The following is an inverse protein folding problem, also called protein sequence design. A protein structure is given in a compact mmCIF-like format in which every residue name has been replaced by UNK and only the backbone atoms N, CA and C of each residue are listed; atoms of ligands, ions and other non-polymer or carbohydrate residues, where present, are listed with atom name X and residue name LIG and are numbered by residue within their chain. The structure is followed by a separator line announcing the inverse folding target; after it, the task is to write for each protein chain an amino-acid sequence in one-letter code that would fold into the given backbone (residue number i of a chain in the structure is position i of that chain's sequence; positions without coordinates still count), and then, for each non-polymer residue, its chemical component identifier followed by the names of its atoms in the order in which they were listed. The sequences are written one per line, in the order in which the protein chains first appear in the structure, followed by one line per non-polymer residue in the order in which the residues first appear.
data_IF_026976274595
#
_entry.id   IF_026976274595
#
_cell.length_a   1.000
_cell.length_b   1.000
_cell.length_c   1.000
_cell.angle_alpha   90.00
_cell.angle_beta   90.00
_cell.angle_gamma   90.00
#
_symmetry.space_group_name_H-M   'P 1'
#
loop_
_entity.id
_entity.type
_entity.pdbx_description
1 polymer ?
#
# COMPACT_ATOMS: atom_id res chain seq x y z
N UNK A 1 -15.60 -17.40 0.88
CA UNK A 1 -16.81 -16.68 0.11
C UNK A 1 -16.55 -16.38 -0.94
N UNK A 2 -15.02 -16.36 -1.49
CA UNK A 2 -14.85 -16.17 -2.72
C UNK A 2 -13.77 -16.92 -3.32
N UNK A 3 -13.30 -17.72 -3.97
CA UNK A 3 -12.38 -18.22 -4.41
C UNK A 3 -11.90 -18.48 -5.45
N UNK A 4 -11.04 -17.93 -6.48
CA UNK A 4 -10.24 -17.96 -7.99
C UNK A 4 -9.09 -18.73 -7.93
N UNK A 5 -9.01 -19.85 -8.77
CA UNK A 5 -7.97 -20.78 -8.74
C UNK A 5 -7.04 -20.87 -10.37
N UNK A 6 -6.13 -20.52 -9.87
CA UNK A 6 -5.39 -20.31 -11.77
C UNK A 6 -6.00 -19.42 -12.90
N UNK A 7 -6.57 -18.46 -12.21
CA UNK A 7 -7.24 -17.67 -13.56
C UNK A 7 -6.87 -16.87 -14.45
N UNK A 8 -6.64 -17.02 -15.57
CA UNK A 8 -6.01 -16.34 -16.74
C UNK A 8 -7.21 -15.87 -17.43
N UNK A 9 -6.27 -14.50 -18.12
CA UNK A 9 -7.62 -13.53 -18.93
C UNK A 9 -6.39 -13.00 -19.88
N UNK A 10 -7.11 -13.20 -21.48
CA UNK A 10 -6.48 -12.67 -22.74
C UNK A 10 -7.32 -11.54 -23.08
N UNK A 11 -6.81 -10.77 -24.11
CA UNK A 11 -7.86 -10.00 -25.10
C UNK A 11 -6.78 -10.03 -26.20
N UNK A 12 -7.50 -10.82 -27.22
CA UNK A 12 -7.14 -11.09 -28.12
C UNK A 12 -5.27 -11.59 -28.08
N UNK A 13 -4.33 -10.97 -28.61
CA UNK A 13 -3.18 -12.16 -28.34
C UNK A 13 -2.32 -11.14 -27.24
N UNK A 14 -3.25 -10.35 -26.26
CA UNK A 14 -2.57 -9.94 -25.72
C UNK A 14 -2.84 -10.41 -23.77
N UNK A 15 -1.95 -11.32 -23.31
CA UNK A 15 -2.15 -11.86 -21.73
C UNK A 15 -2.43 -10.59 -20.96
N UNK A 16 -3.49 -11.08 -20.05
CA UNK A 16 -3.65 -9.23 -19.05
C UNK A 16 -3.76 -10.15 -17.97
N UNK A 17 -3.60 -11.78 -17.09
CA UNK A 17 -3.81 -11.64 -16.09
C UNK A 17 -3.51 -13.51 -16.50
N UNK A 18 -2.38 -13.86 -15.59
CA UNK A 18 -1.86 -15.45 -15.77
C UNK A 18 -1.60 -15.90 -14.65
N UNK A 19 -2.45 -17.30 -14.24
CA UNK A 19 -2.27 -18.08 -13.18
C UNK A 19 -2.60 -17.70 -11.47
N UNK A 20 -3.47 -16.50 -11.65
CA UNK A 20 -3.99 -15.48 -10.23
C UNK A 20 -5.22 -16.78 -9.61
N UNK A 21 -4.31 -16.76 -8.47
CA UNK A 21 -5.08 -17.66 -7.35
C UNK A 21 -5.28 -16.16 -6.42
N UNK A 22 -6.64 -16.27 -5.56
CA UNK A 22 -7.40 -15.65 -4.90
C UNK A 22 -8.15 -16.23 -3.93
N UNK A 23 -8.01 -15.74 -2.63
CA UNK A 23 -9.42 -16.02 -1.68
C UNK A 23 -10.21 -14.75 -0.97
N UNK A 24 -10.73 -14.68 -0.63
CA UNK A 24 -11.98 -13.92 0.13
C UNK A 24 -12.70 -14.74 1.04
N UNK A 25 -12.20 -14.82 2.31
CA UNK A 25 -12.95 -15.51 3.80
C UNK A 25 -13.87 -14.22 4.02
N UNK A 26 -14.74 -14.85 4.97
CA UNK A 26 -15.64 -14.31 6.04
C UNK A 26 -14.72 -13.85 6.95
N UNK A 27 -15.25 -11.75 6.56
CA UNK A 27 -14.54 -11.33 7.62
C UNK A 27 -13.22 -10.61 7.24
N UNK A 28 -13.11 -10.94 5.88
CA UNK A 28 -11.64 -10.80 5.35
C UNK A 28 -11.69 -9.04 4.60
N UNK A 29 -11.08 -8.30 4.10
CA UNK A 29 -10.61 -7.20 3.29
C UNK A 29 -9.31 -7.80 2.67
N UNK A 30 -9.34 -8.13 1.41
CA UNK A 30 -8.36 -7.74 0.30
C UNK A 30 -7.88 -7.17 -0.33
N UNK A 31 -6.72 -6.74 0.05
CA UNK A 31 -6.06 -5.30 -0.92
C UNK A 31 -5.26 -6.02 -2.39
N UNK A 32 -5.81 -5.69 -3.68
CA UNK A 32 -4.89 -5.90 -4.51
C UNK A 32 -4.51 -4.87 -4.84
N UNK A 33 -2.98 -4.58 -4.86
CA UNK A 33 -2.16 -3.68 -5.22
C UNK A 33 -0.97 -4.31 -6.48
N UNK A 34 -0.27 -2.88 -7.00
CA UNK A 34 0.02 -3.35 -8.39
C UNK A 34 0.16 -2.54 -9.24
N UNK A 35 0.75 -2.10 -9.83
CA UNK A 35 0.93 -0.76 -11.11
C UNK A 35 -0.33 -0.87 -11.67
N UNK A 36 0.21 0.39 -12.92
CA UNK A 36 -1.55 0.20 -13.61
C UNK A 36 -1.48 -0.50 -14.89
N UNK A 37 -2.12 -1.08 -15.13
CA UNK A 37 -2.02 -2.22 -15.68
C UNK A 37 -1.86 -3.88 -15.93
N UNK A 38 -1.64 -3.73 -14.34
CA UNK A 38 -0.78 -5.19 -14.22
C UNK A 38 -2.58 -6.34 -13.73
N UNK A 39 -3.96 -5.60 -14.40
CA UNK A 39 -4.72 -6.83 -14.76
C UNK A 39 -5.39 -6.87 -13.39
N UNK A 40 -5.62 -5.95 -11.96
CA UNK A 40 -6.51 -5.46 -11.30
C UNK A 40 -8.00 -5.75 -11.62
N UNK A 41 -8.32 -4.47 -12.53
CA UNK A 41 -9.83 -4.70 -12.76
C UNK A 41 -10.26 -5.61 -13.80
N UNK A 42 -9.08 -6.49 -14.39
CA UNK A 42 -9.68 -7.41 -15.31
C UNK A 42 -9.74 -8.71 -14.17
N UNK A 43 -9.14 -9.26 -13.18
CA UNK A 43 -9.34 -9.99 -12.01
C UNK A 43 -10.49 -9.74 -11.73
N UNK A 44 -11.00 -8.42 -10.74
CA UNK A 44 -11.94 -8.42 -10.27
C UNK A 44 -13.42 -8.24 -11.31
N UNK A 45 -13.14 -8.28 -12.67
CA UNK A 45 -14.40 -8.61 -13.83
C UNK A 45 -14.75 -9.55 -14.09
N UNK A 46 -13.58 -11.21 -14.04
CA UNK A 46 -13.66 -12.19 -13.73
C UNK A 46 -14.30 -12.62 -12.77
N UNK A 47 -14.23 -12.26 -11.64
CA UNK A 47 -15.03 -12.37 -10.45
C UNK A 47 -16.50 -11.95 -10.39
N UNK A 48 -17.03 -11.00 -10.78
CA UNK A 48 -18.51 -11.08 -11.35
C UNK A 48 -18.77 -11.14 -12.95
N UNK A 49 -17.84 -11.91 -13.20
CA UNK A 49 -18.19 -12.70 -14.36
C UNK A 49 -18.82 -11.76 -15.78
N UNK A 50 -18.55 -10.55 -15.45
CA UNK A 50 -18.19 -9.69 -16.74
C UNK A 50 -17.08 -9.44 -17.66
N UNK A 51 -16.04 -10.40 -16.96
CA UNK A 51 -15.27 -11.44 -18.28
C UNK A 51 -15.01 -12.66 -17.71
N UNK A 52 -15.02 -13.18 -18.91
CA UNK A 52 -15.38 -15.21 -18.97
C UNK A 52 -13.45 -15.51 -18.64
N UNK A 53 -13.18 -16.15 -17.63
CA UNK A 53 -11.88 -16.12 -17.82
C UNK A 53 -11.39 -17.35 -19.06
N UNK A 54 -10.38 -17.12 -19.89
CA UNK A 54 -9.59 -18.07 -20.68
C UNK A 54 -9.16 -19.58 -19.78
N UNK A 55 -8.85 -19.68 -18.84
CA UNK A 55 -8.58 -20.87 -17.72
C UNK A 55 -8.48 -20.34 -16.79
N UNK A 56 -9.06 -21.58 -15.72
CA UNK A 56 -8.80 -21.33 -13.85
C UNK A 56 -10.39 -21.78 -13.78
N UNK A 57 -10.60 -21.20 -12.75
CA UNK A 57 -12.10 -21.05 -12.13
C UNK A 57 -12.24 -20.35 -10.99
N UNK A 58 -13.24 -19.57 -11.29
CA UNK A 58 -14.34 -18.86 -10.02
C UNK A 58 -15.05 -19.29 -9.15
N UNK A 59 -15.07 -19.52 -8.22
CA UNK A 59 -16.34 -20.09 -7.23
C UNK A 59 -16.82 -18.73 -6.43
N UNK A 60 -18.02 -19.02 -6.54
CA UNK A 60 -18.75 -17.68 -5.71
C UNK A 60 -19.75 -18.26 -4.20
N UNK A 61 -19.63 -18.49 -3.25
CA UNK A 61 -20.36 -19.24 -1.96
C UNK A 61 -20.13 -20.68 -2.37
N UNK A 62 -18.81 -21.52 -3.33
CA UNK A 62 -18.58 -22.44 -3.42
C UNK A 62 -19.33 -22.78 -4.84
N UNK A 63 -19.95 -22.24 -5.62
CA UNK A 63 -20.45 -22.86 -7.05
C UNK A 63 -19.58 -21.90 -8.02
N UNK A 64 -19.21 -22.36 -8.94
CA UNK A 64 -18.63 -22.19 -10.34
C UNK A 64 -19.72 -20.52 -10.66
N UNK A 65 -18.97 -19.80 -11.14
CA UNK A 65 -19.14 -18.00 -11.30
C UNK A 65 -20.12 -18.54 -12.72
N UNK A 66 -19.45 -19.42 -13.42
CA UNK A 66 -19.91 -19.42 -15.03
C UNK A 66 -21.34 -20.11 -14.77
N UNK A 67 -21.63 -21.02 -13.87
CA UNK A 67 -22.57 -21.47 -13.84
C UNK A 67 -23.99 -20.60 -13.00
N UNK A 68 -23.62 -19.99 -12.46
CA UNK A 68 -24.80 -18.55 -11.93
C UNK A 68 -25.61 -17.62 -13.00
N UNK A 69 -26.33 -17.73 -12.80
CA UNK A 69 -27.17 -16.46 -13.61
C UNK A 69 -26.36 -15.17 -13.40
N UNK A 70 -26.79 -13.60 -14.15
CA UNK A 70 -26.54 -12.77 -13.02
C UNK A 70 -27.05 -12.28 -12.31
N UNK A 71 -28.29 -12.54 -11.85
CA UNK A 71 -29.54 -12.78 -10.85
C UNK A 71 -28.59 -13.37 -9.34
N UNK A 72 -28.25 -14.33 -9.32
CA UNK A 72 -27.30 -15.20 -8.45
C UNK A 72 -26.00 -14.49 -8.24
N UNK A 73 -25.25 -14.10 -9.33
CA UNK A 73 -24.06 -13.41 -8.55
C UNK A 73 -24.15 -12.39 -7.86
N UNK A 74 -25.28 -11.58 -8.22
CA UNK A 74 -25.90 -9.81 -8.13
C UNK A 74 -26.08 -10.01 -6.47
N UNK A 75 -26.42 -11.42 -6.22
CA UNK A 75 -27.05 -11.98 -4.68
C UNK A 75 -25.99 -12.05 -4.11
N UNK A 76 -24.47 -12.71 -4.62
CA UNK A 76 -23.48 -12.80 -4.07
C UNK A 76 -22.59 -11.90 -4.01
N UNK A 77 -22.50 -11.30 -5.01
CA UNK A 77 -21.37 -10.19 -4.94
C UNK A 77 -21.95 -8.42 -5.87
N UNK A 78 -21.90 -7.68 -4.65
CA UNK A 78 -21.88 -6.07 -5.21
C UNK A 78 -20.41 -5.39 -5.60
N UNK A 79 -20.87 -4.22 -6.40
CA UNK A 79 -19.59 -3.92 -6.71
C UNK A 79 -19.58 -2.90 -7.30
N UNK A 80 -18.62 -2.03 -6.83
CA UNK A 80 -18.08 -0.34 -6.96
C UNK A 80 -16.93 -0.32 -8.18
N UNK A 81 -17.58 0.23 -9.20
CA UNK A 81 -16.89 0.14 -10.63
C UNK A 81 -15.91 1.25 -10.04
N UNK A 82 -14.42 1.62 -10.75
CA UNK A 82 -13.77 2.64 -10.73
C UNK A 82 -14.31 4.14 -11.42
N UNK A 83 -14.98 3.18 -11.99
CA UNK A 83 -15.99 4.80 -13.05
C UNK A 83 -17.71 4.32 -13.72
N UNK A 84 -18.43 5.60 -13.61
CA UNK A 84 -19.87 4.98 -13.70
C UNK A 84 -20.02 6.19 -13.80
N UNK A 85 -19.96 6.18 -15.58
CA UNK A 85 -21.30 6.88 -16.35
C UNK A 85 -22.16 7.05 -15.99
N UNK A 86 -22.28 7.69 -15.06
CA UNK A 86 -24.23 7.91 -15.07
C UNK A 86 -24.57 8.91 -15.81
N UNK A 87 -24.94 8.61 -17.34
CA UNK A 87 -25.55 9.76 -17.73
C UNK A 87 -26.76 9.63 -17.93
N UNK A 88 -27.51 9.57 -17.41
CA UNK A 88 -28.87 9.94 -17.02
C UNK A 88 -29.15 11.06 -15.51
N UNK A 89 -30.25 11.89 -15.33
CA UNK A 89 -30.73 12.62 -14.56
C UNK A 89 -31.33 11.94 -13.40
N UNK A 90 -30.68 10.90 -13.21
CA UNK A 90 -31.56 10.04 -11.74
C UNK A 90 -31.19 10.44 -10.30
N UNK A 91 -32.68 11.29 -9.68
CA UNK A 91 -32.08 11.37 -7.94
C UNK A 91 -31.32 9.99 -7.13
N UNK A 92 -30.54 10.77 -6.29
CA UNK A 92 -29.18 9.61 -5.04
C UNK A 92 -30.49 8.50 -5.01
N UNK A 93 -31.07 8.94 -4.53
CA UNK A 93 -32.10 7.60 -3.63
C UNK A 93 -32.51 7.05 -4.92
N UNK A 94 -33.11 6.95 -6.42
CA UNK A 94 -33.11 5.60 -7.09
C UNK A 94 -31.57 5.33 -7.80
N UNK A 95 -30.65 5.84 -7.47
CA UNK A 95 -29.41 5.57 -7.62
C UNK A 95 -28.96 4.35 -6.94
N UNK A 96 -29.44 4.51 -5.72
CA UNK A 96 -29.24 3.52 -4.40
C UNK A 96 -30.37 2.08 -4.43
N UNK A 97 -31.35 2.38 -5.09
CA UNK A 97 -32.47 1.50 -4.70
C UNK A 97 -32.00 0.54 -6.12
N UNK A 98 -31.51 0.72 -6.95
CA UNK A 98 -31.09 -0.35 -8.29
C UNK A 98 -30.12 -1.18 -7.30
N UNK A 99 -29.37 -1.02 -6.86
CA UNK A 99 -29.03 -1.99 -5.76
C UNK A 99 -29.58 -3.08 -5.68
N UNK A 100 -31.19 -3.15 -5.49
CA UNK A 100 -32.11 -4.05 -5.84
C UNK A 100 -32.15 -5.08 -5.90
N UNK A 101 -31.86 -4.51 -7.62
CA UNK A 101 -32.45 -5.32 -8.60
C UNK A 101 -31.91 -7.17 -8.75
N UNK A 102 -31.23 -7.09 -8.45
CA UNK A 102 -31.14 -8.74 -7.84
C UNK A 102 -31.98 -9.55 -7.32
N UNK A 103 -32.59 -8.55 -6.53
CA UNK A 103 -33.99 -9.69 -5.18
C UNK A 103 -35.19 -9.44 -5.96
N UNK A 104 -35.35 -8.45 -7.44
CA UNK A 104 -36.88 -7.72 -7.77
C UNK A 104 -37.15 -8.65 -8.55
N UNK A 105 -38.30 -9.41 -8.81
CA UNK A 105 -38.65 -10.28 -9.75
C UNK A 105 -39.31 -9.56 -11.21
N UNK A 106 -39.17 -9.99 -12.02
CA UNK A 106 -39.73 -9.19 -13.07
C UNK A 106 -40.54 -7.99 -13.25
N UNK A 107 -41.41 -8.57 -12.30
CA UNK A 107 -42.77 -7.41 -12.34
C UNK A 107 -43.24 -7.12 -10.63
N UNK A 108 -42.00 -7.07 -9.96
CA UNK A 108 -42.13 -6.85 -8.11
C UNK A 108 -41.89 -5.18 -8.33
N UNK A 109 -42.75 -4.66 -7.60
CA UNK A 109 -42.41 -3.08 -6.73
C UNK A 109 -41.16 -3.51 -5.60
N UNK A 110 -40.54 -2.68 -5.74
CA UNK A 110 -39.79 -2.38 -4.10
C UNK A 110 -41.04 -2.63 -2.97
N UNK A 111 -40.26 -3.59 -1.83
CA UNK A 111 -40.99 -4.21 -0.57
C UNK A 111 -40.75 -3.19 0.36
N UNK A 112 -41.12 -3.09 1.27
CA UNK A 112 -40.60 -2.90 2.67
C UNK A 112 -39.16 -3.34 3.01
N UNK A 113 -39.02 -4.27 3.07
CA UNK A 113 -37.62 -4.63 2.51
C UNK A 113 -36.57 -3.75 1.93
N UNK A 114 -36.53 -3.59 0.63
CA UNK A 114 -36.16 -3.17 -0.17
C UNK A 114 -35.38 -1.98 0.19
N UNK A 115 -37.30 -0.67 0.67
CA UNK A 115 -36.75 0.10 1.31
C UNK A 115 -36.03 0.67 2.34
N UNK A 116 -36.03 -0.39 3.52
CA UNK A 116 -35.12 -0.42 4.80
C UNK A 116 -33.38 -0.54 4.40
N UNK A 117 -33.09 -1.93 3.45
CA UNK A 117 -32.15 -2.05 2.82
C UNK A 117 -31.31 -0.70 2.52
N UNK A 118 -32.50 -0.10 1.14
CA UNK A 118 -32.09 1.61 0.88
C UNK A 118 -31.34 2.22 1.81
N UNK A 119 -32.75 2.67 3.40
CA UNK A 119 -32.58 3.72 4.03
C UNK A 119 -31.21 3.54 4.42
N UNK A 120 -30.99 1.88 5.02
CA UNK A 120 -29.91 1.65 5.56
C UNK A 120 -27.77 1.70 5.11
N UNK A 121 -28.42 1.58 3.66
CA UNK A 121 -27.46 1.85 3.06
C UNK A 121 -26.77 3.25 2.58
N UNK A 122 -27.84 3.94 2.57
CA UNK A 122 -28.01 6.03 2.58
C UNK A 122 -27.40 6.45 3.97
N UNK A 123 -27.90 5.50 4.80
CA UNK A 123 -27.53 6.24 6.17
C UNK A 123 -26.24 5.66 6.72
N UNK A 124 -25.55 4.23 6.20
CA UNK A 124 -24.21 3.62 6.25
C UNK A 124 -23.02 5.25 5.28
N UNK A 125 -23.10 5.13 4.14
CA UNK A 125 -22.88 5.82 3.57
C UNK A 125 -22.89 7.96 3.52
N UNK A 126 -23.72 8.21 4.70
CA UNK A 126 -23.98 9.57 5.12
C UNK A 126 -24.25 10.37 3.34
N UNK A 127 -25.62 9.68 2.57
CA UNK A 127 -25.95 10.16 1.65
C UNK A 127 -27.38 10.61 1.73
N UNK A 128 -28.34 10.46 3.13
CA UNK A 128 -29.64 10.54 3.26
C UNK A 128 -29.52 12.17 2.77
N UNK A 129 -29.32 13.03 2.91
CA UNK A 129 -29.09 14.63 2.78
C UNK A 129 -29.15 14.90 1.29
N UNK A 130 -28.79 13.85 0.29
CA UNK A 130 -28.78 13.85 -1.18
C UNK A 130 -29.67 13.11 -1.86
N UNK A 131 -30.57 12.44 -1.26
CA UNK A 131 -31.76 11.55 -1.68
C UNK A 131 -32.68 12.02 -2.95
N UNK A 132 -32.61 13.49 -2.90
CA UNK A 132 -33.72 13.96 -3.59
C UNK A 132 -33.34 14.71 -4.70
N UNK A 133 -31.43 15.07 -4.89
CA UNK A 133 -30.84 15.48 -5.51
C UNK A 133 -30.25 14.83 -7.30
N UNK A 134 -30.20 15.52 -7.92
CA UNK A 134 -29.44 14.83 -8.94
C UNK A 134 -28.26 14.20 -8.80
N UNK A 135 -28.16 12.85 -8.76
CA UNK A 135 -26.79 12.10 -9.12
C UNK A 135 -25.92 13.34 -9.44
N UNK A 136 -25.90 14.11 -10.57
CA UNK A 136 -25.14 14.64 -11.57
C UNK A 136 -25.02 16.08 -10.37
N UNK A 137 -25.78 16.62 -9.65
CA UNK A 137 -25.42 17.96 -9.32
C UNK A 137 -24.38 17.45 -7.54
N UNK A 138 -24.24 16.50 -7.61
CA UNK A 138 -23.24 15.90 -6.34
C UNK A 138 -21.78 15.81 -6.96
N UNK A 139 -21.21 16.09 -5.96
CA UNK A 139 -19.67 16.11 -6.04
C UNK A 139 -18.67 14.62 -6.52
N UNK A 140 -17.67 14.96 -7.02
CA UNK A 140 -17.28 13.26 -7.40
C UNK A 140 -17.44 12.68 -6.12
N UNK A 141 -16.69 13.11 -5.21
CA UNK A 141 -16.59 12.12 -3.50
C UNK A 141 -18.15 11.54 -3.27
N UNK A 142 -19.06 12.22 -3.23
CA UNK A 142 -20.55 11.92 -2.58
C UNK A 142 -20.93 11.21 -3.80
N UNK A 143 -20.80 11.25 -5.08
CA UNK A 143 -20.94 10.48 -5.80
C UNK A 143 -20.56 8.99 -6.08
N UNK A 144 -19.10 8.99 -5.43
CA UNK A 144 -18.51 7.79 -5.07
C UNK A 144 -19.39 7.12 -3.69
N UNK A 145 -19.88 7.94 -2.78
CA UNK A 145 -20.44 7.49 -1.60
C UNK A 145 -21.32 7.19 -2.22
N UNK A 146 -22.41 7.99 -3.05
CA UNK A 146 -23.54 7.40 -3.59
C UNK A 146 -23.71 5.54 -4.39
N UNK A 147 -22.80 5.07 -4.88
CA UNK A 147 -22.53 4.19 -5.39
C UNK A 147 -21.82 2.83 -4.36
N UNK A 148 -21.51 3.51 -3.60
CA UNK A 148 -20.81 2.46 -2.54
C UNK A 148 -22.24 2.29 -1.97
N UNK A 149 -23.29 3.46 -1.50
CA UNK A 149 -24.48 2.59 -0.74
C UNK A 149 -25.13 2.14 -1.55
N UNK A 150 -25.52 2.15 -3.15
CA UNK A 150 -25.99 1.37 -4.57
C UNK A 150 -25.81 -0.07 -3.80
N UNK A 151 -23.62 -0.27 -4.08
CA UNK A 151 -23.53 -1.73 -3.54
C UNK A 151 -23.69 -2.01 -2.04
N UNK A 152 -23.68 -1.41 -0.74
CA UNK A 152 -24.55 -1.67 0.24
C UNK A 152 -26.16 -2.44 0.31
N UNK A 153 -26.76 -1.28 -0.56
CA UNK A 153 -28.41 -1.71 -0.71
C UNK A 153 -28.42 -3.19 -1.10
N UNK A 154 -27.75 -3.54 -2.08
CA UNK A 154 -27.57 -5.22 -3.09
C UNK A 154 -27.70 -6.13 -1.68
N UNK A 155 -26.96 -5.71 -0.01
CA UNK A 155 -26.96 -7.06 0.66
C UNK A 155 -26.42 -7.82 0.42
N UNK A 156 -25.26 -7.85 -0.89
CA UNK A 156 -24.38 -8.87 -0.94
C UNK A 156 -23.21 -9.15 -0.12
N UNK A 157 -23.28 -10.84 0.36
CA UNK A 157 -22.53 -10.98 1.27
C UNK A 157 -20.36 -10.62 1.15
N UNK A 158 -20.32 -10.44 -0.78
CA UNK A 158 -18.86 -10.29 -0.81
C UNK A 158 -19.13 -8.44 -1.71
N UNK A 159 -18.16 -7.70 -0.84
CA UNK A 159 -18.29 -6.64 -1.61
C UNK A 159 -16.77 -6.22 -2.70
N UNK A 160 -16.93 -5.86 -3.84
CA UNK A 160 -15.67 -6.09 -4.64
C UNK A 160 -15.73 -4.16 -5.38
N UNK A 161 -14.41 -3.37 -4.82
CA UNK A 161 -13.71 -2.18 -4.99
C UNK A 161 -13.16 -2.13 -5.93
N UNK A 162 -13.46 -1.12 -6.86
CA UNK A 162 -12.49 -1.05 -8.13
C UNK A 162 -12.30 0.38 -7.90
N UNK A 163 -10.62 0.34 -7.56
CA UNK A 163 -9.69 1.51 -7.06
C UNK A 163 -10.88 3.14 -6.20
N UNK A 164 -11.70 2.22 -5.18
CA UNK A 164 -12.22 3.33 -4.49
C UNK A 164 -12.46 4.75 -3.75
N UNK A 165 -11.13 5.02 -3.89
CA UNK A 165 -10.33 5.83 -2.72
C UNK A 165 -9.69 6.97 -4.67
N UNK A 166 -9.58 6.33 -5.31
CA UNK A 166 -8.89 7.40 -6.53
C UNK A 166 -8.84 8.85 -6.53
N UNK A 167 -10.26 8.99 -6.74
CA UNK A 167 -10.39 10.43 -7.09
C UNK A 167 -11.40 11.32 -5.70
N UNK A 168 -10.89 10.57 -4.70
CA UNK A 168 -10.88 11.51 -3.29
C UNK A 168 -10.48 11.73 -2.47
N UNK A 169 -10.49 13.28 -2.01
CA UNK A 169 -9.65 13.81 -1.20
C UNK A 169 -9.61 12.91 0.18
N UNK A 170 -8.05 13.11 1.03
CA UNK A 170 -8.08 12.45 2.01
C UNK A 170 -9.11 11.94 2.96
N UNK A 171 -9.76 13.02 3.35
CA UNK A 171 -11.15 12.63 3.77
C UNK A 171 -11.72 11.62 3.91
N UNK A 172 -12.21 11.74 2.41
CA UNK A 172 -12.91 11.43 2.10
C UNK A 172 -12.68 9.51 1.54
N UNK A 173 -11.29 9.70 1.06
CA UNK A 173 -10.81 8.29 0.62
C UNK A 173 -10.82 7.17 2.52
N UNK A 174 -10.57 7.89 3.91
CA UNK A 174 -10.31 7.55 4.61
C UNK A 174 -11.85 6.76 5.11
N UNK A 175 -12.90 7.67 5.27
CA UNK A 175 -14.42 7.36 5.32
C UNK A 175 -15.17 6.15 4.67
N UNK A 176 -14.36 6.14 3.66
CA UNK A 176 -14.77 5.27 2.85
C UNK A 176 -14.16 3.79 2.59
N UNK A 177 -13.25 4.03 2.92
CA UNK A 177 -12.26 2.43 3.95
C UNK A 177 -12.73 2.17 5.26
N UNK A 178 -13.21 3.05 5.97
CA UNK A 178 -13.69 3.05 7.12
C UNK A 178 -14.88 1.87 7.05
N UNK A 179 -15.67 2.90 6.58
CA UNK A 179 -17.23 1.95 5.60
C UNK A 179 -16.72 0.37 4.94
N UNK A 180 -16.15 -0.03 4.67
CA UNK A 180 -15.63 -0.64 3.59
C UNK A 180 -14.91 -2.40 5.03
N UNK A 181 -14.33 -0.91 5.89
CA UNK A 181 -14.06 -2.38 7.47
C UNK A 181 -15.47 -2.53 7.96
N UNK A 182 -16.39 -1.45 8.71
CA UNK A 182 -17.28 -2.35 9.13
C UNK A 182 -18.22 -2.82 8.91
N UNK A 183 -18.21 -2.57 7.26
CA UNK A 183 -18.83 -4.13 6.17
C UNK A 183 -18.29 -5.16 6.53
N UNK A 184 -17.08 -5.33 6.77
CA UNK A 184 -16.66 -6.66 7.33
C UNK A 184 -16.44 -6.87 8.27
N UNK A 185 -16.59 -6.25 8.97
CA UNK A 185 -16.14 -6.61 10.98
C UNK A 185 -17.57 -7.27 11.44
N UNK A 186 -18.74 -7.61 10.33
CA UNK A 186 -19.58 -8.05 10.81
C UNK A 186 -19.31 -9.60 10.71
N UNK A 187 -18.44 -10.14 10.50
CA UNK A 187 -18.27 -11.40 10.22
C UNK A 187 -18.74 -12.54 9.18
N UNK A 188 -19.66 -12.07 8.42
CA UNK A 188 -20.37 -12.86 7.78
C UNK A 188 -20.62 -12.87 6.25
N UNK A 189 -19.46 -11.25 5.89
CA UNK A 189 -19.51 -10.48 4.74
C UNK A 189 -17.31 -10.57 4.87
N UNK A 190 -17.20 -10.22 3.26
CA UNK A 190 -15.97 -10.27 2.95
C UNK A 190 -15.53 -9.27 1.70
N UNK A 191 -14.73 -8.56 1.45
CA UNK A 191 -14.29 -7.53 0.37
C UNK A 191 -13.03 -7.28 0.08
N UNK A 192 -12.68 -7.09 -1.06
CA UNK A 192 -11.66 -7.29 -2.12
C UNK A 192 -11.73 -5.80 -2.88
N UNK A 193 -10.68 -5.12 -2.19
CA UNK A 193 -10.49 -3.78 -3.22
C UNK A 193 -9.19 -3.68 -3.60
N UNK A 194 -9.33 -3.25 -5.26
CA UNK A 194 -7.95 -2.51 -5.65
C UNK A 194 -7.90 -1.60 -5.14
N UNK A 195 -6.51 -1.21 -4.74
CA UNK A 195 -5.77 -0.36 -4.13
C UNK A 195 -4.39 0.45 -4.70
N UNK A 196 -4.16 2.04 -5.06
CA UNK A 196 -2.90 2.18 -5.32
C UNK A 196 -2.36 3.19 -4.31
N UNK A 197 -3.04 3.23 -2.75
CA UNK A 197 -2.03 3.51 -1.89
C UNK A 197 -1.62 2.63 -1.08
N UNK A 198 -0.41 2.01 -0.79
CA UNK A 198 -0.21 0.73 -0.43
C UNK A 198 0.13 0.98 1.40
N UNK A 199 -0.30 2.15 1.72
CA UNK A 199 -0.15 2.60 3.30
C UNK A 199 -1.52 2.68 3.41
N UNK A 200 -2.35 3.01 3.01
CA UNK A 200 -3.62 2.66 3.29
C UNK A 200 -3.77 0.71 2.71
N UNK A 201 -3.71 0.20 1.76
CA UNK A 201 -3.65 -1.07 1.93
C UNK A 201 -2.96 -2.00 2.90
N UNK A 202 -1.53 -1.29 3.61
CA UNK A 202 -1.57 -1.69 5.20
C UNK A 202 -2.18 -1.62 6.15
N UNK A 203 -2.84 -0.46 6.09
CA UNK A 203 -3.87 -0.07 7.65
C UNK A 203 -4.98 -0.91 7.34
N UNK A 204 -5.48 -1.36 6.14
CA UNK A 204 -7.12 -1.28 6.10
C UNK A 204 -7.05 -3.14 5.99
N UNK A 205 -6.15 -3.51 4.98
CA UNK A 205 -6.19 -4.59 4.45
C UNK A 205 -6.15 -5.54 5.74
N UNK A 206 -6.19 -7.12 5.83
CA UNK A 206 -6.30 -8.09 6.23
C UNK A 206 -4.90 -8.91 5.34
N UNK A 207 -5.21 -9.22 4.17
CA UNK A 207 -4.41 -10.32 3.26
C UNK A 207 -4.14 -8.41 2.31
N UNK A 208 -2.78 -8.56 1.16
CA UNK A 208 -2.59 -8.17 0.68
C UNK A 208 -1.82 -8.85 -0.95
N UNK A 209 -2.76 -9.03 -1.85
CA UNK A 209 -2.34 -9.33 -2.95
C UNK A 209 -1.33 -8.53 -4.21
N UNK A 210 -0.16 -8.73 -4.38
CA UNK A 210 0.82 -8.05 -5.16
C UNK A 210 0.47 -8.45 -6.56
N UNK A 211 -0.09 -7.67 -7.50
CA UNK A 211 -0.14 -8.59 -8.85
C UNK A 211 0.81 -7.16 -9.55
N UNK A 212 2.27 -7.70 -10.75
CA UNK A 212 2.23 -7.40 -11.39
C UNK A 212 2.72 -8.29 -12.56
N UNK A 213 2.77 -7.76 -13.55
CA UNK A 213 3.17 -8.46 -14.77
C UNK A 213 2.35 -9.85 -15.39
N UNK A 214 1.13 -9.36 -14.88
CA UNK A 214 -0.27 -10.21 -15.54
C UNK A 214 -0.43 -11.54 -14.24
N UNK A 215 0.79 -11.45 -13.10
CA UNK A 215 0.75 -12.25 -12.13
C UNK A 215 0.39 -11.84 -10.87
N UNK A 216 0.22 -12.75 -9.95
CA UNK A 216 0.36 -12.55 -8.36
C UNK A 216 1.77 -13.07 -8.14
N UNK A 217 2.60 -11.94 -7.33
CA UNK A 217 4.11 -11.55 -7.22
C UNK A 217 4.05 -12.27 -5.40
N UNK A 218 3.37 -11.75 -4.63
CA UNK A 218 2.90 -11.97 -3.56
C UNK A 218 1.72 -12.05 -2.84
N UNK A 219 1.26 -12.65 -1.66
CA UNK A 219 -0.36 -12.51 -1.42
C UNK A 219 0.12 -13.19 0.56
N UNK A 220 -0.51 -12.11 1.38
CA UNK A 220 -0.46 -12.52 2.65
C UNK A 220 -0.62 -11.59 3.70
N UNK A 221 -0.72 -11.33 5.01
CA UNK A 221 -0.50 -10.33 5.56
C UNK A 221 0.26 -8.77 5.19
N UNK A 222 -0.49 -7.83 5.34
CA UNK A 222 0.79 -6.64 4.72
C UNK A 222 2.33 -6.59 5.16
N UNK A 223 2.45 -6.78 6.39
CA UNK A 223 3.93 -6.91 6.70
C UNK A 223 4.47 -8.42 6.69
N UNK A 224 4.19 -8.98 5.53
CA UNK A 224 4.72 -10.45 5.24
C UNK A 224 5.65 -9.66 3.63
N UNK A 225 4.35 -9.20 2.89
CA UNK A 225 4.06 -9.22 1.71
C UNK A 225 4.89 -7.58 0.99
N UNK A 226 4.81 -6.69 1.86
CA UNK A 226 4.98 -5.04 1.50
C UNK A 226 6.33 -5.07 1.90
N UNK A 227 7.58 -5.76 1.25
CA UNK A 227 8.87 -5.53 1.64
C UNK A 227 9.27 -4.93 0.64
N UNK A 228 10.62 -4.25 0.58
CA UNK A 228 11.38 -3.32 0.18
C UNK A 228 11.81 -4.15 -1.29
N UNK A 229 11.87 -4.92 -1.40
CA UNK A 229 12.45 -6.01 -2.64
C UNK A 229 11.10 -6.44 -3.62
N UNK A 230 10.06 -6.90 -2.72
CA UNK A 230 8.41 -7.20 -3.32
C UNK A 230 8.02 -5.92 -3.82
N UNK A 231 8.27 -4.58 -3.26
CA UNK A 231 7.97 -3.51 -3.73
C UNK A 231 8.24 -3.49 -4.77
N UNK A 232 9.84 -3.21 -4.61
CA UNK A 232 10.67 -2.47 -6.07
C UNK A 232 10.49 -3.64 -7.14
N UNK A 233 10.17 -4.72 -7.23
CA UNK A 233 10.30 -5.53 -8.36
C UNK A 233 9.00 -5.37 -9.00
N UNK A 234 7.52 -5.39 -7.80
CA UNK A 234 6.39 -4.81 -8.46
C UNK A 234 5.89 -3.42 -9.07
N UNK A 235 6.75 -2.45 -8.91
CA UNK A 235 6.52 -1.28 -9.16
C UNK A 235 7.77 -0.72 -10.41
N UNK A 236 8.64 -1.27 -10.26
CA UNK A 236 9.61 -1.02 -11.04
C UNK A 236 10.81 0.00 -10.14
N UNK A 237 10.49 0.31 -9.13
CA UNK A 237 11.12 1.46 -8.53
C UNK A 237 11.89 0.81 -7.13
N UNK A 238 12.87 1.81 -6.67
CA UNK A 238 13.81 1.67 -5.76
C UNK A 238 12.76 2.03 -3.97
N UNK A 239 12.45 0.97 -3.15
CA UNK A 239 11.72 1.11 -2.41
C UNK A 239 12.57 0.85 -0.87
N UNK A 240 12.07 1.81 0.57
CA UNK A 240 12.19 1.60 1.45
C UNK A 240 10.80 1.19 2.31
N UNK A 241 10.63 0.26 3.00
CA UNK A 241 9.49 -0.33 3.59
C UNK A 241 10.13 0.04 5.19
N UNK A 242 9.41 1.28 5.66
CA UNK A 242 9.72 1.14 7.14
C UNK A 242 8.38 1.04 8.11
N UNK A 243 8.54 1.60 9.09
CA UNK A 243 7.10 1.47 10.40
C UNK A 243 6.24 2.68 10.40
N UNK A 244 5.23 2.58 9.70
CA UNK A 244 4.15 4.17 10.59
C UNK A 244 4.28 4.47 11.98
N UNK A 245 5.01 5.56 12.91
CA UNK A 245 4.64 5.64 14.19
C UNK A 245 3.16 5.76 14.83
N UNK A 246 2.25 5.49 14.20
CA UNK A 246 1.00 6.33 14.57
C UNK A 246 0.69 4.64 14.32
N UNK A 247 0.67 4.13 13.03
CA UNK A 247 -0.42 2.59 13.52
C UNK A 247 0.40 1.53 13.30
N UNK A 248 1.57 2.02 13.29
CA UNK A 248 2.71 0.64 13.23
C UNK A 248 2.44 -0.32 12.01
N UNK A 249 1.92 0.09 11.50
CA UNK A 249 1.74 -0.59 9.92
C UNK A 249 3.11 -0.32 8.72
N UNK A 250 3.15 -1.34 8.17
CA UNK A 250 4.66 -0.93 6.79
C UNK A 250 3.92 0.36 6.39
N UNK A 251 4.96 0.88 6.09
CA UNK A 251 5.21 2.41 5.21
C UNK A 251 6.03 2.47 4.71
N UNK A 252 5.05 2.75 3.13
CA UNK A 252 6.30 2.31 1.65
C UNK A 252 6.83 4.20 1.55
N UNK A 253 7.93 4.20 0.89
CA UNK A 253 8.48 5.38 0.31
C UNK A 253 9.47 4.91 -0.56
N UNK A 254 8.66 4.80 -1.87
CA UNK A 254 9.64 5.15 -3.45
C UNK A 254 10.41 5.77 -3.64
N UNK A 255 11.48 5.67 -4.34
CA UNK A 255 12.50 6.41 -5.02
C UNK A 255 12.81 6.31 -6.39
N UNK A 256 13.70 7.05 -7.13
CA UNK A 256 13.95 6.62 -8.40
C UNK A 256 14.85 5.77 -8.30
N UNK A 257 15.07 4.72 -9.61
CA UNK A 257 15.90 4.06 -9.85
C UNK A 257 17.24 4.65 -9.93
N UNK A 258 18.23 3.88 -9.35
CA UNK A 258 19.88 4.54 -9.44
C UNK A 258 20.60 3.31 -10.25
N UNK A 259 21.34 3.28 -10.79
CA UNK A 259 22.84 2.38 -11.65
C UNK A 259 23.94 2.32 -10.59
N UNK A 260 23.18 2.62 -9.01
CA UNK A 260 24.73 2.29 -7.67
C UNK A 260 24.79 1.18 -7.60
N UNK A 261 26.06 1.08 -7.56
CA UNK A 261 26.70 -0.33 -7.05
C UNK A 261 26.72 -0.59 -5.39
N UNK A 262 26.33 -2.29 -5.04
CA UNK A 262 25.86 -1.99 -3.25
C UNK A 262 27.15 -1.76 -2.73
N UNK A 263 27.23 -1.10 -1.74
CA UNK A 263 28.43 -0.45 -1.08
C UNK A 263 27.96 -0.49 0.44
N UNK A 264 28.87 -0.71 1.42
CA UNK A 264 28.69 -0.86 2.73
C UNK A 264 29.03 0.81 3.43
N UNK A 265 27.84 1.49 3.43
CA UNK A 265 28.20 2.80 4.38
C UNK A 265 27.98 2.87 5.97
N UNK A 266 28.59 3.51 6.58
CA UNK A 266 28.61 3.80 7.57
C UNK A 266 28.22 4.91 7.83
N UNK A 267 26.82 5.33 8.88
CA UNK A 267 26.31 6.64 8.86
C UNK A 267 26.57 6.82 10.20
N UNK A 268 27.47 8.34 10.48
CA UNK A 268 27.42 9.38 12.09
C UNK A 268 25.93 10.08 11.75
N UNK A 269 25.19 9.55 11.94
CA UNK A 269 24.52 10.79 12.18
C UNK A 269 23.17 10.35 13.00
N UNK A 270 21.89 11.13 13.93
CA UNK A 270 21.13 10.96 14.24
C UNK A 270 19.56 11.47 13.97
N UNK A 271 18.33 11.08 14.68
CA UNK A 271 16.95 11.98 14.06
C UNK A 271 16.93 11.65 12.62
N UNK A 272 15.68 12.40 12.67
CA UNK A 272 15.09 12.24 10.92
C UNK A 272 16.37 12.24 9.93
N UNK A 273 17.20 13.56 9.81
CA UNK A 273 18.35 13.79 9.08
C UNK A 273 19.18 12.07 8.68
N UNK A 274 19.43 11.50 10.29
CA UNK A 274 20.06 10.34 10.23
C UNK A 274 19.33 8.71 9.37
N UNK A 275 17.73 8.81 9.96
CA UNK A 275 17.35 8.00 9.50
C UNK A 275 16.74 8.34 7.75
N UNK A 276 16.16 9.49 7.34
CA UNK A 276 16.47 9.28 5.55
C UNK A 276 17.82 8.83 4.92
N UNK A 277 18.67 9.29 5.27
CA UNK A 277 19.99 8.78 5.09
C UNK A 277 20.05 7.48 4.43
N UNK A 278 19.67 6.54 5.85
CA UNK A 278 20.09 5.35 5.93
C UNK A 278 18.74 4.72 5.09
N UNK A 279 17.67 5.12 4.99
CA UNK A 279 16.38 4.90 4.08
C UNK A 279 16.83 4.63 2.71
N UNK A 280 17.14 6.14 2.44
CA UNK A 280 17.85 6.14 0.55
C UNK A 280 18.58 5.27 0.57
N UNK A 281 20.11 5.01 1.39
CA UNK A 281 21.34 3.79 1.40
C UNK A 281 20.16 2.37 1.01
N UNK A 282 19.49 2.38 2.02
CA UNK A 282 18.97 0.88 2.08
C UNK A 282 18.15 0.67 0.58
N UNK A 283 17.44 1.79 0.18
CA UNK A 283 16.79 1.80 -0.76
C UNK A 283 17.81 1.74 -2.08
N UNK A 284 18.57 2.77 -2.07
CA UNK A 284 19.73 2.26 -3.29
C UNK A 284 20.34 0.81 -3.62
N UNK A 285 20.09 0.19 -2.76
CA UNK A 285 20.39 -1.27 -2.10
C UNK A 285 22.05 -1.52 -1.47
N UNK A 286 22.16 -0.55 -1.28
CA UNK A 286 23.27 -0.45 -0.32
C UNK A 286 23.60 -1.08 1.21
N UNK A 287 24.71 -0.98 1.76
CA UNK A 287 24.64 -2.01 3.23
C UNK A 287 24.61 -0.85 4.48
N UNK A 288 23.99 -0.42 4.66
CA UNK A 288 24.27 0.93 5.51
C UNK A 288 24.52 -0.16 7.09
N UNK A 289 24.99 1.01 7.81
CA UNK A 289 25.27 0.79 9.44
C UNK A 289 25.38 2.40 10.14
N UNK A 290 24.93 2.35 11.35
CA UNK A 290 24.58 3.44 11.85
C UNK A 290 25.25 3.55 13.49
N UNK A 291 25.76 4.41 14.17
CA UNK A 291 26.34 4.81 15.16
C UNK A 291 27.35 5.90 15.64
N UNK A 292 27.41 6.28 16.95
CA UNK A 292 26.28 5.53 18.03
C UNK A 292 25.58 6.68 17.99
N UNK A 293 24.19 5.84 18.43
CA UNK A 293 23.37 6.83 18.49
C UNK A 293 22.35 6.82 19.65
N UNK A 294 21.49 7.49 20.33
CA UNK A 294 20.50 7.06 21.62
C UNK A 294 19.85 5.79 21.23
N UNK A 295 19.43 5.42 22.11
CA UNK A 295 18.61 4.40 22.07
C UNK A 295 17.15 4.45 21.87
N UNK A 296 15.99 4.34 21.00
CA UNK A 296 15.11 4.76 20.42
C UNK A 296 14.71 6.31 19.37
N UNK A 297 16.43 6.18 19.03
CA UNK A 297 16.25 7.61 17.89
C UNK A 297 16.26 6.70 16.26
N UNK A 298 15.35 7.50 15.78
CA UNK A 298 15.12 7.80 14.68
C UNK A 298 15.67 7.06 13.54
N UNK A 299 16.80 6.88 13.27
CA UNK A 299 17.77 6.22 12.41
C UNK A 299 18.52 5.00 12.70
N UNK A 300 18.05 4.92 14.38
CA UNK A 300 17.97 3.28 14.53
C UNK A 300 17.05 2.26 14.17
N UNK A 301 15.78 3.27 14.56
CA UNK A 301 14.86 2.80 13.77
C UNK A 301 14.38 2.67 12.54
N UNK A 302 15.02 3.47 11.56
CA UNK A 302 15.43 3.54 10.20
C UNK A 302 16.23 1.83 9.44
N UNK A 303 17.34 1.72 10.24
CA UNK A 303 18.59 1.10 10.28
C UNK A 303 17.78 -0.35 10.40
N UNK A 304 16.69 -0.78 11.82
CA UNK A 304 16.55 -2.04 11.87
C UNK A 304 14.94 -2.30 11.00
N UNK A 305 14.36 -1.23 10.21
CA UNK A 305 13.53 -1.57 9.45
C UNK A 305 14.35 -2.29 7.86
N UNK A 306 15.58 -1.72 7.97
CA UNK A 306 16.46 -2.09 6.38
C UNK A 306 17.05 -3.35 6.81
N UNK A 307 16.95 -3.72 8.38
CA UNK A 307 17.71 -4.85 8.34
C UNK A 307 18.94 -4.95 8.76
N UNK A 308 19.63 -3.52 8.96
CA UNK A 308 21.10 -3.19 9.13
C UNK A 308 21.41 -2.66 10.73
N UNK A 309 22.88 -2.98 10.71
CA UNK A 309 22.81 -2.61 12.27
C UNK A 309 23.53 -1.19 12.99
N UNK A 310 22.10 -1.36 13.84
CA UNK A 310 22.94 0.12 14.33
C UNK A 310 23.53 -0.30 15.91
N UNK A 311 24.58 0.58 16.56
CA UNK A 311 25.06 0.77 17.24
C UNK A 311 24.31 2.01 18.25
N UNK A 312 23.66 1.52 19.61
CA UNK A 312 22.60 2.50 20.44
C UNK A 312 23.57 2.32 21.76
N UNK A 313 23.13 3.72 22.27
CA UNK A 313 23.70 3.93 23.86
C UNK A 313 22.65 4.49 24.49
N UNK A 314 22.28 4.23 25.64
CA UNK A 314 21.27 4.73 26.53
C UNK A 314 21.33 6.33 26.22
N UNK A 315 20.16 7.33 26.11
CA UNK A 315 19.80 8.39 26.36
C UNK A 315 20.22 9.26 27.12
N UNK A 316 21.43 10.01 27.16
CA UNK A 316 22.12 11.49 27.54
C UNK A 316 23.12 10.57 29.11
N UNK A 317 23.66 9.23 28.40
CA UNK A 317 25.30 8.61 28.93
C UNK A 317 25.99 8.56 27.59
N UNK A 318 27.07 8.49 28.30
CA UNK A 318 28.30 8.22 27.13
C UNK A 318 28.09 6.43 27.02
N UNK A 319 28.28 6.49 25.75
CA UNK A 319 28.53 4.89 25.03
C UNK A 319 29.59 4.10 25.82
N UNK A 320 29.14 2.81 25.94
CA UNK A 320 29.99 1.95 27.20
C UNK A 320 31.17 2.23 25.52
N UNK A 321 32.35 1.82 26.01
CA UNK A 321 33.54 1.39 26.06
C UNK A 321 33.43 0.34 24.21
N UNK A 322 32.70 -0.53 24.94
CA UNK A 322 32.37 -1.87 23.88
C UNK A 322 30.96 -1.37 22.72
N UNK A 323 30.46 -0.41 22.97
CA UNK A 323 29.43 0.17 21.83
C UNK A 323 30.51 0.91 21.03
N UNK A 324 31.15 2.13 21.20
CA UNK A 324 32.15 2.81 20.78
C UNK A 324 33.13 1.81 19.57
N UNK A 325 33.82 0.83 20.50
CA UNK A 325 34.45 -0.36 19.36
C UNK A 325 34.02 -0.92 18.42
N UNK A 326 32.43 -1.21 18.72
CA UNK A 326 31.47 -1.65 17.69
C UNK A 326 31.50 -0.88 16.34
N UNK A 327 30.88 0.41 17.25
CA UNK A 327 30.81 1.63 15.70
C UNK A 327 31.69 1.86 15.10
N UNK A 328 33.02 1.91 15.88
CA UNK A 328 34.37 1.74 15.26
C UNK A 328 35.04 1.09 13.75
N UNK A 329 34.68 -0.51 14.52
CA UNK A 329 34.79 -1.58 13.37
C UNK A 329 34.37 -1.17 12.60
N UNK A 330 32.75 -0.67 12.51
CA UNK A 330 31.73 -0.89 11.17
C UNK A 330 31.80 0.32 10.57
N UNK A 331 32.62 1.08 11.18
CA UNK A 331 33.01 2.70 10.26
C UNK A 331 34.28 2.62 9.50
N UNK A 332 35.62 1.14 10.52
CA UNK A 332 36.55 1.29 9.33
C UNK A 332 36.39 0.20 8.44
N UNK A 333 35.67 -0.97 8.58
CA UNK A 333 35.14 -1.39 7.49
C UNK A 333 34.04 -1.37 6.11
N UNK A 334 33.77 -0.36 6.49
CA UNK A 334 32.89 0.45 5.40
C UNK A 334 33.10 1.24 4.60
N UNK A 335 33.16 0.95 3.20
CA UNK A 335 33.23 1.42 1.79
C UNK A 335 33.57 3.26 1.82
N UNK A 336 33.03 3.70 2.79
CA UNK A 336 32.34 5.09 2.88
C UNK A 336 31.63 5.84 4.20
N UNK A 337 32.22 6.47 4.77
CA UNK A 337 32.01 7.15 6.40
C UNK A 337 31.06 8.16 5.84
N UNK A 338 29.50 8.26 5.80
CA UNK A 338 28.65 9.71 6.10
C UNK A 338 28.43 10.27 7.39
N UNK A 339 29.16 11.48 7.61
CA UNK A 339 28.80 12.40 8.51
C UNK A 339 27.44 13.02 8.22
N UNK A 340 26.62 13.16 8.33
CA UNK A 340 25.01 13.74 8.70
C UNK A 340 25.01 15.07 9.30
N UNK A 341 25.31 16.11 9.08
CA UNK A 341 24.74 17.22 9.80
C UNK A 341 23.28 17.18 10.90
N UNK A 342 23.61 18.16 11.51
CA UNK A 342 22.41 17.88 13.30
C UNK A 342 21.26 18.46 11.99
N UNK A 343 20.26 18.51 12.58
CA UNK A 343 18.83 19.58 12.05
C UNK A 343 19.68 21.28 12.84
N UNK A 344 19.95 21.76 12.01
CA UNK A 344 20.61 23.50 12.30
C UNK A 344 22.37 23.02 11.93
N UNK A 345 22.67 22.63 11.14
CA UNK A 345 23.56 22.57 10.82
C UNK A 345 25.45 22.34 11.49
N UNK A 346 25.77 22.08 12.71
CA UNK A 346 26.28 21.31 13.31
C UNK A 346 26.94 20.30 13.18
N UNK A 347 27.96 19.89 12.20
CA UNK A 347 28.31 18.93 12.24
C UNK A 347 28.91 17.59 13.35
N UNK A 348 27.87 16.79 13.59
CA UNK A 348 28.23 16.00 14.98
C UNK A 348 30.03 15.35 15.72
N UNK A 349 30.97 15.43 14.51
CA UNK A 349 32.10 15.05 14.94
C UNK A 349 32.83 15.94 15.38
N UNK A 350 32.70 17.83 15.68
CA UNK A 350 33.47 18.31 15.98
C UNK A 350 33.85 17.96 17.87
N UNK A 351 33.18 17.05 18.68
CA UNK A 351 33.84 16.97 19.71
C UNK A 351 32.55 15.71 20.16
N UNK A 352 33.42 14.22 21.24
CA UNK A 352 32.51 13.49 21.63
C UNK A 352 32.52 11.96 20.61
N UNK A 353 32.22 11.00 21.18
CA UNK A 353 32.14 9.94 21.07
C UNK A 353 32.30 9.67 19.18
N UNK A 354 31.03 10.06 18.51
CA UNK A 354 31.25 10.12 16.89
C UNK A 354 32.74 10.91 16.60
N UNK A 355 33.32 11.30 16.92
CA UNK A 355 34.37 12.46 16.60
C UNK A 355 35.08 11.09 16.23
N UNK A 356 35.74 9.72 17.25
CA UNK A 356 36.45 8.98 17.35
C UNK A 356 35.98 7.93 16.66
N UNK A 357 34.65 7.50 16.43
CA UNK A 357 34.29 6.94 15.03
C UNK A 357 34.72 7.42 13.58
N UNK A 358 34.15 8.60 13.69
CA UNK A 358 34.90 9.14 12.30
C UNK A 358 36.17 9.28 12.16
N UNK A 359 36.94 9.44 13.01
CA UNK A 359 38.09 9.37 13.02
C UNK A 359 38.92 7.77 12.37
N UNK A 360 38.22 6.51 13.32
CA UNK A 360 38.38 5.16 12.69
C UNK A 360 38.29 4.89 11.17
N UNK A 361 37.39 5.63 10.61
CA UNK A 361 37.00 5.76 9.11
C UNK A 361 37.99 6.08 7.80
N UNK A 362 38.11 4.90 6.92
CA UNK A 362 39.64 5.67 6.05
C UNK A 362 38.70 6.42 5.48
N UNK A 363 37.14 6.70 4.97
CA UNK A 363 36.90 7.36 3.99
C UNK A 363 36.01 8.09 4.46
N UNK A 364 35.79 9.72 5.07
CA UNK A 364 34.50 10.44 5.67
C UNK A 364 34.43 11.43 4.87
N UNK A 365 32.41 11.53 4.52
CA UNK A 365 32.15 12.09 3.52
C UNK A 365 30.70 13.15 4.37
N UNK A 366 30.89 14.46 4.57
CA UNK A 366 29.95 15.17 4.76
C UNK A 366 29.00 15.46 4.42
N UNK A 367 27.56 15.32 4.93
CA UNK A 367 26.69 14.98 4.25
C UNK A 367 25.60 16.51 4.75
N UNK A 368 25.04 17.02 4.15
CA UNK A 368 23.98 18.20 4.03
C UNK A 368 22.70 17.66 5.16
N UNK A 369 21.73 18.24 6.22
CA UNK A 369 20.63 17.26 6.79
C UNK A 369 19.98 17.62 5.84
N UNK A 370 20.09 18.70 4.70
CA UNK A 370 18.57 18.44 3.65
C UNK A 370 19.34 17.89 1.91
N UNK A 371 20.23 17.42 2.55
CA UNK A 371 21.12 16.64 1.36
C UNK A 371 20.09 16.23 0.08
N UNK A 372 20.13 16.46 -2.12
CA UNK A 372 19.37 15.28 -2.05
C UNK A 372 19.87 13.85 -2.54
N UNK A 373 18.75 13.38 -2.74
CA UNK A 373 18.83 11.95 -3.37
C UNK A 373 19.76 11.74 -4.13
N UNK A 374 20.14 12.19 -5.12
CA UNK A 374 21.11 11.87 -6.34
C UNK A 374 22.61 12.33 -5.09
N UNK A 375 22.49 13.45 -4.84
CA UNK A 375 24.18 14.38 -4.35
C UNK A 375 24.32 13.43 -3.31
N UNK A 376 23.77 12.84 -2.77
CA UNK A 376 24.03 11.60 -1.45
C UNK A 376 24.74 10.78 -1.98
N UNK A 377 24.09 10.13 -3.33
CA UNK A 377 24.92 8.83 -4.02
C UNK A 377 25.73 8.99 -4.68
N UNK A 378 26.28 10.40 -5.56
CA UNK A 378 27.32 10.71 -6.01
C UNK A 378 28.33 11.14 -4.79
N UNK A 379 27.97 11.29 -3.59
CA UNK A 379 28.68 11.40 -2.59
C UNK A 379 29.50 9.85 -1.90
N UNK A 380 28.72 8.66 -2.17
CA UNK A 380 29.17 7.44 -1.69
C UNK A 380 29.71 7.03 -2.66
N UNK A 381 29.09 7.31 -3.89
CA UNK A 381 29.76 6.55 -4.95
C UNK A 381 31.37 7.30 -5.59
N UNK A 382 31.78 8.79 -5.18
CA UNK A 382 33.11 9.09 -5.16
C UNK A 382 33.54 8.95 -4.10
N UNK A 383 33.14 8.50 -2.71
CA UNK A 383 33.99 8.52 -1.91
C UNK A 383 34.66 6.61 -1.94
N UNK A 384 34.11 5.77 -2.50
CA UNK A 384 34.41 4.70 -2.99
C UNK A 384 35.44 4.55 -4.08
N UNK A 385 35.90 5.44 -5.05
CA UNK A 385 36.33 5.75 -5.87
C UNK A 385 36.27 5.32 -7.37
N UNK A 386 34.63 4.77 -7.19
CA UNK A 386 34.16 5.17 -8.65
C UNK A 386 34.34 6.13 -9.37
N UNK A 387 34.51 6.08 -10.79
CA UNK A 387 34.01 7.43 -11.82
C UNK A 387 32.48 7.72 -11.66
N UNK A 388 32.28 9.07 -11.29
CA UNK A 388 30.35 9.15 -11.63
C UNK A 388 30.42 8.67 -12.61
N UNK A 389 29.05 7.83 -13.17
CA UNK A 389 28.16 7.77 -14.17
C UNK A 389 28.11 8.82 -14.69
N UNK A 390 28.74 8.72 -16.37
CA UNK A 390 28.15 10.08 -17.52
C UNK A 390 27.07 9.88 -17.87
#
# INVERSE_FOLDING_TARGET
MLSAADVAVSFGDLDVVSGVDLRVEPGSLVGLVGPNGAGKTTVLRAVTGAVEPDAGTVRLGGDPASSLSAREVGRRVASVPQTTNLSFDFRVRHVVEMGRTPHLGRFDAHGTEDDAAVDAAMAAADVERFADRSITEVSGGERQRVLLARALAQAAPLLLLDEPTASLDVHHAVETLELVREFVDGGDRGAIAAIHDLDAAARYCDEVVVIANGGVQAAGPPESVLSASAVGAAFDAEAFVGRNPATGTPAVTAFPESDADPRSVHVIGSGRSGARVVARLAAAGHEPSVGVVPEGDAAAGAAADAGATAVTAPPFEDPSPEALAAARDLAADADATLVVAADGGVAPTANGPNAEVAAAADRVVPVADDVDDGELLDAVAAASGAEPAE
#
